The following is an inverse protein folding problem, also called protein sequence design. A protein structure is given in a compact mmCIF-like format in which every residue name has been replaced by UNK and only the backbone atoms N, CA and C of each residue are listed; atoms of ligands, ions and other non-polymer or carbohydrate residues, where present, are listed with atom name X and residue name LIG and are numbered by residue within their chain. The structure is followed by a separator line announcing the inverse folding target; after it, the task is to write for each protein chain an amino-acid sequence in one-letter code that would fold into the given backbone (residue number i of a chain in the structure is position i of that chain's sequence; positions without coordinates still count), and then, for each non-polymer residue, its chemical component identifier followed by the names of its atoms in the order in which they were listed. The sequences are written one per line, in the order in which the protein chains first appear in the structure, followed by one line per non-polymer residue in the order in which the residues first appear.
data_IF_733713373882
#
_entry.id   IF_733713373882
#
_cell.length_a   1.000
_cell.length_b   1.000
_cell.length_c   1.000
_cell.angle_alpha   90.00
_cell.angle_beta   90.00
_cell.angle_gamma   90.00
#
_symmetry.space_group_name_H-M   'P 1'
#
loop_
_entity.id
_entity.type
_entity.pdbx_description
1 polymer ?
#
# COMPACT_ATOMS: atom_id res chain seq x y z
N UNK A 1 -61.38 25.44 -1.10
CA UNK A 1 -59.91 26.18 -0.51
C UNK A 1 -60.09 24.83 0.76
N UNK A 2 -59.09 24.03 0.00
CA UNK A 2 -58.30 23.33 1.16
C UNK A 2 -56.96 23.08 0.67
N UNK A 3 -55.66 23.37 1.28
CA UNK A 3 -54.83 23.42 0.60
C UNK A 3 -53.80 22.28 0.62
N UNK A 4 -53.03 22.21 -0.75
CA UNK A 4 -52.19 20.67 -0.75
C UNK A 4 -51.43 20.75 0.08
N UNK A 5 -50.50 20.30 1.12
CA UNK A 5 -49.37 19.85 1.67
C UNK A 5 -48.43 18.53 1.06
N UNK A 6 -47.44 19.61 0.02
CA UNK A 6 -46.70 18.73 -0.49
C UNK A 6 -45.61 17.49 0.75
N UNK A 7 -45.83 16.41 0.34
CA UNK A 7 -45.14 15.38 0.89
C UNK A 7 -43.57 15.35 0.17
N UNK A 8 -42.59 15.99 0.67
CA UNK A 8 -41.20 15.94 0.41
C UNK A 8 -40.35 14.64 -0.39
N UNK A 9 -40.14 14.54 -1.66
CA UNK A 9 -39.18 13.43 -1.45
C UNK A 9 -37.69 13.65 -0.71
N UNK A 10 -37.88 11.93 0.21
CA UNK A 10 -36.91 11.87 0.96
C UNK A 10 -35.93 10.19 0.61
N UNK A 11 -36.67 9.93 -0.29
CA UNK A 11 -35.65 8.45 -1.42
C UNK A 11 -34.50 8.55 -1.92
N UNK A 12 -34.47 9.55 -2.22
CA UNK A 12 -33.30 10.04 -3.21
C UNK A 12 -31.56 10.46 -2.33
N UNK A 13 -31.76 10.15 -1.42
CA UNK A 13 -30.52 10.78 -0.39
C UNK A 13 -30.05 9.46 -0.32
N UNK A 14 -30.48 8.39 -0.34
CA UNK A 14 -29.18 7.49 -0.32
C UNK A 14 -28.20 6.90 -1.32
N UNK A 15 -28.83 7.17 -2.47
CA UNK A 15 -28.02 7.06 -3.83
C UNK A 15 -26.98 8.03 -3.95
N UNK A 16 -27.16 9.26 -3.61
CA UNK A 16 -25.70 10.12 -3.19
C UNK A 16 -25.04 9.71 -1.91
N UNK A 17 -25.51 9.15 -0.91
CA UNK A 17 -24.17 8.95 0.33
C UNK A 17 -23.68 7.67 -0.03
N UNK A 18 -23.89 6.68 -0.35
CA UNK A 18 -23.10 5.65 -1.19
C UNK A 18 -22.02 5.77 -1.96
N UNK A 19 -22.43 6.79 -3.13
CA UNK A 19 -21.42 7.48 -4.11
C UNK A 19 -20.55 8.65 -3.85
N UNK A 20 -21.42 9.35 -2.69
CA UNK A 20 -20.27 10.47 -2.31
C UNK A 20 -19.27 9.74 -1.05
N UNK A 21 -19.70 8.78 -0.30
CA UNK A 21 -18.55 8.41 0.37
C UNK A 21 -17.43 7.14 -0.53
N UNK A 22 -17.43 7.29 -1.80
CA UNK A 22 -16.51 6.38 -2.42
C UNK A 22 -16.24 7.41 -3.69
N UNK A 23 -16.77 8.55 -3.86
CA UNK A 23 -16.71 9.41 -5.55
C UNK A 23 -16.14 11.03 -4.72
N UNK A 24 -15.33 11.24 -4.06
CA UNK A 24 -14.19 12.49 -4.55
C UNK A 24 -12.92 12.49 -3.45
N UNK A 25 -12.54 11.24 -3.63
CA UNK A 25 -10.91 11.76 -3.36
C UNK A 25 -9.93 10.69 -3.60
N UNK A 26 -10.16 9.76 -4.28
CA UNK A 26 -9.05 8.00 -4.81
C UNK A 26 -8.70 8.17 -5.90
N UNK A 27 -8.97 9.57 -7.26
CA UNK A 27 -8.29 9.07 -8.01
C UNK A 27 -7.22 9.99 -8.54
N UNK A 28 -6.32 10.33 -7.29
CA UNK A 28 -4.62 10.71 -7.30
C UNK A 28 -4.13 10.16 -6.82
N UNK A 29 -4.30 9.14 -6.34
CA UNK A 29 -3.24 7.94 -4.98
C UNK A 29 -3.41 6.23 -6.28
N UNK A 30 -2.98 5.91 -7.37
CA UNK A 30 -2.73 4.82 -8.12
C UNK A 30 -1.66 4.24 -7.16
N UNK A 31 -2.16 3.49 -6.47
CA UNK A 31 -1.36 2.05 -6.08
C UNK A 31 -0.63 2.05 -4.79
N UNK A 32 -0.90 1.89 -3.58
CA UNK A 32 -0.65 1.12 -2.59
C UNK A 32 -1.62 0.19 -2.12
N UNK A 33 -0.79 -1.18 -2.55
CA UNK A 33 -1.63 -2.28 -2.85
C UNK A 33 -1.42 -2.65 -1.23
N UNK A 34 -3.03 -2.88 -0.36
CA UNK A 34 -3.07 -3.74 0.81
C UNK A 34 -1.96 -5.29 0.77
N UNK A 35 -0.88 -5.14 0.98
CA UNK A 35 -0.37 -6.04 1.70
C UNK A 35 0.50 -7.29 0.47
N UNK A 36 1.28 -8.23 1.24
CA UNK A 36 1.95 -8.99 0.38
C UNK A 36 0.83 -10.21 0.33
N UNK A 37 0.45 -10.72 -0.93
CA UNK A 37 -0.09 -11.54 -1.23
C UNK A 37 -0.60 -12.19 -0.70
N UNK A 38 -2.16 -12.14 -0.45
CA UNK A 38 -3.34 -13.23 0.60
C UNK A 38 -3.27 -13.14 2.20
N UNK A 39 -2.28 -11.78 2.56
CA UNK A 39 -1.97 -11.30 3.81
C UNK A 39 -1.74 -10.26 4.25
N UNK A 40 -3.00 -9.69 4.79
CA UNK A 40 -2.95 -7.89 5.13
C UNK A 40 -2.08 -8.03 6.30
N UNK A 41 -1.38 -7.04 6.33
CA UNK A 41 -0.14 -6.73 6.97
C UNK A 41 0.91 -7.99 7.26
N UNK A 42 1.27 -8.64 6.38
CA UNK A 42 1.98 -9.77 6.12
C UNK A 42 1.09 -10.99 6.95
N UNK A 43 -0.13 -10.65 7.66
CA UNK A 43 -0.85 -12.05 8.22
C UNK A 43 -2.19 -12.59 7.37
N UNK A 44 -1.88 -13.97 7.77
CA UNK A 44 -2.78 -14.59 6.11
C UNK A 44 -4.15 -14.80 6.96
N UNK A 45 -4.02 -14.72 8.21
CA UNK A 45 -5.08 -15.21 9.02
C UNK A 45 -6.23 -13.59 9.07
N UNK A 46 -5.62 -12.70 8.84
CA UNK A 46 -6.48 -11.51 8.83
C UNK A 46 -7.44 -11.64 6.80
N UNK A 47 -6.28 -12.05 6.59
CA UNK A 47 -7.21 -12.44 4.89
C UNK A 47 -8.21 -13.49 4.90
N UNK A 48 -7.88 -14.36 5.67
CA UNK A 48 -9.05 -15.48 5.88
C UNK A 48 -10.01 -15.23 6.38
N UNK A 49 -9.88 -14.37 7.57
CA UNK A 49 -10.78 -13.62 8.08
C UNK A 49 -11.96 -13.25 7.45
N UNK A 50 -11.36 -12.20 6.17
CA UNK A 50 -12.30 -11.34 5.65
C UNK A 50 -12.99 -12.51 4.06
N UNK A 51 -12.23 -13.49 3.92
CA UNK A 51 -12.63 -13.98 2.78
C UNK A 51 -13.27 -15.60 3.17
N UNK A 52 -13.57 -16.02 4.13
CA UNK A 52 -13.84 -17.63 4.24
C UNK A 52 -15.17 -17.53 3.99
N UNK A 53 -16.11 -16.68 4.41
CA UNK A 53 -17.23 -16.22 4.18
C UNK A 53 -18.08 -15.49 3.39
N UNK A 54 -18.23 -15.58 2.00
CA UNK A 54 -18.49 -14.58 1.00
C UNK A 54 -20.60 -13.99 1.16
N UNK A 55 -21.14 -14.97 1.80
CA UNK A 55 -22.51 -14.49 2.39
C UNK A 55 -22.88 -13.58 3.49
N UNK A 56 -24.09 -13.06 3.04
CA UNK A 56 -24.27 -11.89 3.64
C UNK A 56 -23.84 -11.95 5.14
N UNK A 57 -24.04 -13.22 5.43
CA UNK A 57 -24.06 -13.41 7.19
C UNK A 57 -23.12 -13.33 7.91
N UNK A 58 -22.38 -14.05 6.82
CA UNK A 58 -20.11 -14.46 6.91
C UNK A 58 -20.08 -12.35 7.14
N UNK A 59 -20.16 -11.64 5.63
CA UNK A 59 -19.44 -10.45 6.27
C UNK A 59 -19.92 -9.22 7.49
N UNK A 60 -21.33 -10.24 7.89
CA UNK A 60 -21.70 -9.35 8.84
C UNK A 60 -21.11 -9.70 10.40
N UNK A 61 -20.66 -11.00 10.16
CA UNK A 61 -19.99 -11.59 11.23
C UNK A 61 -18.60 -11.58 11.18
N UNK A 62 -18.26 -10.74 10.48
CA UNK A 62 -16.66 -10.53 10.22
C UNK A 62 -16.06 -10.14 11.77
N UNK A 63 -15.00 -10.80 12.73
CA UNK A 63 -14.29 -10.20 13.65
C UNK A 63 -13.66 -9.27 13.41
N UNK A 64 -14.16 -8.21 13.51
CA UNK A 64 -13.23 -7.04 13.58
C UNK A 64 -12.18 -6.91 14.61
N UNK A 65 -12.76 -7.25 15.67
CA UNK A 65 -11.86 -7.06 16.77
C UNK A 65 -10.60 -7.76 16.67
N UNK A 66 -10.41 -9.09 16.31
CA UNK A 66 -9.55 -9.95 16.25
C UNK A 66 -8.39 -9.65 14.77
N UNK A 67 -9.05 -8.75 13.77
CA UNK A 67 -8.58 -8.21 13.04
C UNK A 67 -7.48 -7.40 13.63
N UNK A 68 -8.52 -6.01 14.05
CA UNK A 68 -7.28 -5.33 14.57
C UNK A 68 -6.20 -5.58 15.41
N UNK A 69 -6.84 -6.45 16.31
CA UNK A 69 -5.35 -6.77 17.17
C UNK A 69 -4.70 -7.40 16.89
N UNK A 70 -4.70 -8.41 16.23
CA UNK A 70 -3.75 -9.00 14.85
C UNK A 70 -2.56 -7.81 14.13
N UNK A 71 -3.74 -7.13 13.95
CA UNK A 71 -2.55 -5.94 13.13
C UNK A 71 -1.90 -4.99 13.50
N UNK A 72 -2.17 -4.53 14.80
CA UNK A 72 -1.37 -3.75 15.99
C UNK A 72 -0.84 -4.87 16.64
N UNK A 73 -0.62 -5.97 16.94
CA UNK A 73 0.84 -6.74 17.28
C UNK A 73 1.61 -6.56 15.84
N UNK A 74 1.02 -7.08 14.90
CA UNK A 74 2.14 -6.98 13.56
C UNK A 74 2.84 -5.58 13.30
N UNK A 75 2.50 -4.53 13.87
CA UNK A 75 2.85 -3.15 13.80
C UNK A 75 3.84 -2.88 15.13
N UNK A 76 3.38 -3.35 16.06
CA UNK A 76 4.61 -3.54 16.62
C UNK A 76 5.79 -4.14 16.77
N UNK A 77 5.34 -5.45 16.13
CA UNK A 77 7.10 -5.92 15.31
C UNK A 77 7.73 -5.14 15.14
N UNK A 78 6.88 -4.85 13.75
CA UNK A 78 7.64 -3.42 13.20
C UNK A 78 8.30 -2.57 13.85
N UNK A 79 7.65 -1.88 14.83
CA UNK A 79 8.56 -0.98 15.58
C UNK A 79 9.16 -1.26 16.18
N UNK A 80 9.20 -2.73 16.79
CA UNK A 80 10.32 -3.16 17.48
C UNK A 80 11.64 -3.46 17.00
N UNK A 81 11.53 -3.77 15.92
CA UNK A 81 12.58 -4.41 14.42
C UNK A 81 13.16 -3.02 14.34
N UNK A 82 12.24 -2.07 14.07
CA UNK A 82 12.56 -0.73 13.55
C UNK A 82 14.11 -0.21 14.75
N UNK A 83 13.58 0.07 16.03
CA UNK A 83 14.18 0.45 17.16
C UNK A 83 14.91 -0.48 17.64
N UNK A 84 15.39 -1.77 17.57
CA UNK A 84 16.24 -2.75 17.32
C UNK A 84 18.08 -2.45 16.29
N UNK A 85 17.19 -2.52 14.89
CA UNK A 85 18.20 -2.21 13.96
C UNK A 85 18.28 -0.92 14.19
N UNK A 86 17.90 0.21 14.72
CA UNK A 86 18.47 1.68 15.17
C UNK A 86 19.57 1.73 16.08
N UNK A 87 19.17 1.02 16.94
CA UNK A 87 20.33 0.82 18.33
C UNK A 87 21.25 0.18 18.14
N UNK A 88 21.35 -0.94 16.65
CA UNK A 88 23.02 -1.20 16.10
C UNK A 88 23.41 -0.67 15.37
N UNK A 89 22.41 -0.02 14.87
CA UNK A 89 23.31 1.07 13.87
C UNK A 89 23.80 2.44 14.84
N UNK A 90 23.86 2.91 15.78
CA UNK A 90 24.45 3.58 16.57
C UNK A 90 25.58 2.89 17.03
N UNK A 91 25.64 1.76 17.37
CA UNK A 91 26.44 0.86 17.98
C UNK A 91 27.51 0.75 16.84
N UNK A 92 27.25 0.56 15.36
CA UNK A 92 28.23 -0.15 14.40
C UNK A 92 28.58 1.44 13.87
N UNK A 93 28.45 2.67 14.22
CA UNK A 93 28.87 3.86 13.46
C UNK A 93 30.19 4.20 14.39
N UNK A 94 29.97 4.18 16.29
CA UNK A 94 30.92 3.95 17.11
C UNK A 94 32.06 2.89 16.95
N UNK A 95 31.64 2.20 16.43
CA UNK A 95 32.51 0.49 15.88
C UNK A 95 33.70 0.76 14.45
N UNK A 96 32.72 1.53 13.55
CA UNK A 96 33.34 2.03 12.23
C UNK A 96 34.63 3.10 12.89
N UNK A 97 33.71 4.27 13.12
CA UNK A 97 35.05 5.36 13.76
C UNK A 97 36.47 4.71 14.53
N UNK A 98 35.92 3.65 15.50
CA UNK A 98 37.07 3.21 16.29
C UNK A 98 38.47 2.40 14.84
N UNK A 99 37.54 1.91 14.20
CA UNK A 99 38.48 1.23 13.34
C UNK A 99 38.85 1.52 12.34
N UNK A 100 38.33 2.76 11.87
CA UNK A 100 39.06 4.02 11.24
C UNK A 100 40.38 4.35 11.66
N UNK A 101 40.24 4.93 13.25
CA UNK A 101 41.36 5.64 13.49
C UNK A 101 42.17 4.75 14.15
N UNK A 102 41.92 3.27 14.16
CA UNK A 102 42.73 2.19 14.14
C UNK A 102 43.57 1.90 12.99
N UNK A 103 43.20 1.96 11.78
CA UNK A 103 43.56 1.84 10.59
C UNK A 103 44.44 2.88 9.56
N UNK A 104 44.28 4.27 10.91
CA UNK A 104 45.06 5.23 10.26
C UNK A 104 46.53 4.40 10.46
N UNK A 105 47.10 3.97 9.03
CA UNK A 105 48.56 4.12 9.14
C UNK A 105 49.30 5.23 8.90
N UNK A 106 50.75 5.17 9.77
CA UNK A 106 51.32 6.28 9.08
C UNK A 106 52.07 6.04 7.82
N UNK A 107 52.09 6.81 7.21
CA UNK A 107 52.31 6.82 6.28
C UNK A 107 54.25 6.32 6.00
N UNK A 108 54.89 5.62 5.31
CA UNK A 108 56.44 5.60 5.44
C UNK A 108 57.13 7.02 5.75
N UNK A 109 57.95 7.57 5.97
CA UNK A 109 58.60 8.59 5.52
C UNK A 109 59.52 9.06 5.11
N UNK A 110 59.80 9.97 3.94
CA UNK A 110 61.08 9.92 2.86
C UNK A 110 62.50 9.03 3.39
N UNK A 111 62.31 9.31 4.56
CA UNK A 111 63.75 8.70 4.86
C UNK A 111 63.88 7.25 5.06
N UNK A 112 62.65 6.58 5.22
CA UNK A 112 62.34 5.53 5.43
C UNK A 112 62.27 4.24 3.72
N UNK A 113 61.69 5.26 2.56
CA UNK A 113 61.62 4.99 1.52
C UNK A 113 62.88 5.11 1.13
N UNK A 114 63.66 6.21 1.46
CA UNK A 114 65.31 6.16 0.30
C UNK A 114 65.75 4.64 1.66
N UNK A 115 65.86 4.22 2.64
CA UNK A 115 66.27 3.37 3.53
C UNK A 115 66.08 1.94 2.98
N UNK A 116 65.01 1.71 2.41
CA UNK A 116 64.24 0.53 1.63
C UNK A 116 65.15 0.36 0.24
N UNK A 117 64.92 1.47 -0.71
CA UNK A 117 65.28 1.94 -1.91
C UNK A 117 67.00 1.29 -1.90
N UNK A 118 67.62 1.71 -1.33
CA UNK A 118 68.89 1.76 -0.97
C UNK A 118 69.55 0.26 -0.31
N UNK A 119 68.76 -0.31 0.43
CA UNK A 119 69.32 -1.75 0.69
C UNK A 119 68.91 -2.32 -0.38
N UNK A 120 67.92 -2.53 -0.87
CA UNK A 120 67.37 -3.43 -2.66
C UNK A 120 68.40 -2.93 -3.37
N UNK A 121 69.37 -1.86 -3.35
CA UNK A 121 69.79 -1.79 -4.56
C UNK A 121 71.47 -2.11 -4.02
N UNK A 122 71.48 -2.98 -3.10
CA UNK A 122 72.62 -2.71 -2.49
C UNK A 122 73.69 -3.63 -3.43
N UNK A 123 73.15 -4.76 -4.40
CA UNK A 123 73.51 -5.57 -5.44
C UNK A 123 74.18 -4.92 -6.14
N UNK A 124 73.95 -3.67 -6.59
CA UNK A 124 74.19 -3.12 -7.80
C UNK A 124 76.04 -2.35 -7.74
N UNK A 125 76.23 -2.52 -6.16
CA UNK A 125 77.54 -2.15 -5.18
C UNK A 125 77.46 -0.43 -5.38
N UNK A 126 76.56 0.65 -5.45
CA UNK A 126 76.32 1.92 -6.12
C UNK A 126 76.95 2.25 -7.14
N UNK A 127 76.76 1.15 -8.34
CA UNK A 127 76.90 1.37 -10.16
C UNK A 127 75.84 1.21 -10.60
N UNK A 128 74.13 1.36 -9.79
CA UNK A 128 72.98 1.46 -10.26
C UNK A 128 72.92 2.23 -11.24
N UNK A 129 72.87 3.80 -11.02
CA UNK A 129 72.92 5.01 -12.00
C UNK A 129 73.90 4.84 -12.69
N UNK A 130 75.03 4.44 -13.37
CA UNK A 130 76.42 4.51 -13.97
C UNK A 130 75.92 3.45 -14.95
N UNK A 131 74.95 2.26 -14.50
CA UNK A 131 74.73 1.30 -15.40
C UNK A 131 73.48 1.48 -15.85
N UNK A 132 73.04 2.24 -15.97
CA UNK A 132 71.56 2.71 -16.00
C UNK A 132 70.54 1.37 -15.47
N UNK A 133 70.74 1.39 -14.23
CA UNK A 133 69.94 -0.36 -13.37
C UNK A 133 70.57 -1.83 -14.14
N UNK A 134 71.80 -1.71 -14.91
CA UNK A 134 72.48 -3.05 -15.67
C UNK A 134 71.92 -3.44 -16.97
N UNK A 135 71.65 -1.86 -17.60
CA UNK A 135 71.25 -1.63 -19.45
C UNK A 135 72.47 -1.01 -19.99
N UNK A 136 73.26 0.17 -19.33
CA UNK A 136 74.06 0.27 -20.54
C UNK A 136 75.36 -0.63 -21.00
N UNK A 137 76.00 -0.15 -21.56
CA UNK A 137 77.12 -1.21 -21.69
C UNK A 137 78.18 -0.30 -21.08
N UNK A 138 78.30 -0.46 -19.66
CA UNK A 138 79.17 -0.33 -19.03
C UNK A 138 80.56 -0.78 -19.22
N UNK A 139 82.04 -0.90 -18.55
CA UNK A 139 82.95 -1.69 -18.99
C UNK A 139 82.94 -2.78 -18.80
N UNK A 140 83.76 -3.98 -19.05
CA UNK A 140 83.37 -5.14 -18.83
C UNK A 140 83.44 -5.73 -17.50
N UNK A 141 84.66 -5.35 -16.67
CA UNK A 141 84.56 -5.12 -15.57
C UNK A 141 83.43 -4.84 -14.20
N UNK A 142 82.59 -3.72 -15.03
CA UNK A 142 81.44 -2.91 -14.19
C UNK A 142 80.28 -3.88 -14.56
N UNK A 143 80.17 -4.78 -15.80
CA UNK A 143 79.05 -5.68 -16.40
C UNK A 143 79.36 -7.00 -15.34
N UNK A 144 80.37 -7.59 -15.25
CA UNK A 144 80.62 -8.70 -14.66
C UNK A 144 80.40 -8.45 -13.09
N UNK A 145 79.99 -7.13 -12.64
CA UNK A 145 79.91 -6.82 -11.25
C UNK A 145 78.63 -6.89 -10.39
N UNK A 146 78.02 -6.20 -11.83
CA UNK A 146 76.32 -5.92 -11.91
C UNK A 146 75.67 -7.32 -12.05
N UNK A 147 76.10 -8.22 -12.79
CA UNK A 147 75.41 -9.50 -12.99
C UNK A 147 75.05 -10.20 -12.69
N UNK A 148 73.23 -9.96 -12.69
CA UNK A 148 72.00 -10.58 -11.89
C UNK A 148 71.58 -9.46 -10.42
N UNK A 149 72.09 -8.10 -10.25
CA UNK A 149 71.85 -7.53 -9.36
C UNK A 149 70.21 -6.66 -9.76
N UNK A 150 69.83 -6.40 -10.60
CA UNK A 150 68.54 -6.40 -11.04
C UNK A 150 67.41 -7.54 -10.49
N UNK A 151 67.89 -8.50 -10.40
CA UNK A 151 66.68 -9.38 -9.86
C UNK A 151 67.15 -9.62 -8.31
N UNK A 152 68.05 -9.74 -8.58
CA UNK A 152 68.83 -9.39 -6.64
C UNK A 152 68.19 -8.57 -5.57
N UNK A 153 67.93 -7.08 -6.80
CA UNK A 153 67.55 -6.15 -5.94
C UNK A 153 66.15 -6.12 -5.70
N UNK A 154 65.38 -6.48 -6.31
CA UNK A 154 63.83 -7.16 -6.19
C UNK A 154 63.39 -7.90 -5.38
N UNK A 155 64.33 -9.43 -5.57
CA UNK A 155 63.92 -10.29 -4.13
C UNK A 155 64.94 -9.23 -2.83
N UNK A 156 65.65 -8.82 -3.13
CA UNK A 156 65.91 -8.40 -1.77
C UNK A 156 65.22 -7.47 -1.41
N UNK A 157 64.21 -6.69 -2.11
CA UNK A 157 63.39 -5.59 -1.92
C UNK A 157 62.23 -6.37 -1.11
N UNK A 158 61.49 -7.45 -1.63
CA UNK A 158 60.53 -8.49 -1.00
C UNK A 158 60.69 -8.53 0.44
N UNK A 159 61.84 -9.21 0.95
CA UNK A 159 62.61 -9.14 2.05
C UNK A 159 62.64 -8.12 3.11
N UNK A 160 63.64 -7.11 2.59
CA UNK A 160 63.69 -5.80 3.32
C UNK A 160 61.93 -5.06 3.54
N UNK A 161 61.11 -5.40 2.34
CA UNK A 161 60.10 -4.79 2.98
C UNK A 161 59.28 -5.44 3.56
N UNK A 162 58.82 -6.53 3.66
CA UNK A 162 58.29 -7.56 4.71
C UNK A 162 58.96 -7.41 6.05
N UNK A 163 60.05 -7.59 6.13
CA UNK A 163 60.61 -6.82 7.61
C UNK A 163 59.70 -5.72 7.94
N UNK A 164 60.27 -4.70 7.40
CA UNK A 164 59.62 -3.44 7.69
C UNK A 164 58.57 -2.56 7.53
N UNK A 165 57.38 -3.53 6.79
CA UNK A 165 56.00 -3.50 7.05
C UNK A 165 55.45 -4.14 7.87
N UNK A 166 56.04 -5.38 8.56
CA UNK A 166 55.93 -5.65 9.81
C UNK A 166 55.85 -5.81 11.29
N UNK A 167 57.24 -5.12 11.06
CA UNK A 167 57.49 -4.17 12.04
C UNK A 167 56.69 -2.99 13.00
N UNK A 168 55.88 -2.58 12.37
CA UNK A 168 54.87 -1.30 12.01
C UNK A 168 54.34 -1.52 10.92
N UNK A 169 52.86 -0.96 11.21
CA UNK A 169 51.91 -1.14 9.89
C UNK A 169 51.92 0.34 9.51
N UNK A 170 52.18 0.52 8.28
CA UNK A 170 52.80 1.68 7.51
C UNK A 170 51.72 1.46 6.00
N UNK A 171 51.54 2.81 5.59
CA UNK A 171 50.83 2.57 4.18
C UNK A 171 52.15 3.37 3.10
N UNK A 172 52.63 2.46 2.13
CA UNK A 172 53.44 3.25 1.21
C UNK A 172 52.84 3.95 0.26
N UNK A 173 53.25 5.07 0.02
CA UNK A 173 52.50 6.30 -1.09
C UNK A 173 53.09 6.05 -2.26
N UNK A 174 52.25 5.84 -3.89
CA UNK A 174 52.88 5.24 -4.55
C UNK A 174 53.83 6.24 -5.61
N UNK A 175 53.78 7.46 -5.37
CA UNK A 175 53.72 8.98 -6.28
C UNK A 175 55.10 8.99 -4.84
N UNK A 176 55.07 8.93 -4.17
CA UNK A 176 56.55 9.23 -2.95
C UNK A 176 57.66 8.28 -3.50
N UNK A 177 57.20 6.89 -3.55
CA UNK A 177 57.74 6.45 -3.21
C UNK A 177 58.85 5.74 -5.07
N UNK A 178 58.07 6.29 -6.28
CA UNK A 178 58.37 6.46 -7.65
C UNK A 178 59.63 7.91 -7.56
N UNK A 179 59.11 8.98 -7.13
CA UNK A 179 59.72 9.99 -7.18
C UNK A 179 61.08 9.79 -5.88
N UNK A 180 60.81 9.04 -5.13
CA UNK A 180 62.63 8.87 -3.91
C UNK A 180 63.21 8.09 -5.10
N UNK A 181 62.74 7.28 -5.36
CA UNK A 181 63.58 5.99 -6.17
C UNK A 181 64.08 6.62 -7.50
N UNK A 182 63.03 7.31 -8.39
CA UNK A 182 63.74 8.43 -9.57
C UNK A 182 64.67 9.23 -8.91
N UNK A 183 64.67 9.46 -7.57
CA UNK A 183 66.00 10.81 -7.02
C UNK A 183 67.33 9.65 -7.23
N UNK A 184 67.22 8.53 -6.54
CA UNK A 184 68.22 7.91 -5.87
C UNK A 184 69.13 7.23 -7.23
N UNK A 185 68.06 6.63 -8.00
CA UNK A 185 68.45 5.85 -9.08
C UNK A 185 68.90 6.32 -10.76
N UNK A 186 67.83 7.52 -11.13
CA UNK A 186 68.28 8.55 -12.18
C UNK A 186 66.74 8.20 -12.70
N UNK A 187 66.64 9.40 -13.96
CA UNK A 187 64.97 9.02 -14.29
C UNK A 187 65.05 8.32 -15.52
N UNK A 188 66.38 7.55 -15.94
CA UNK A 188 66.32 6.33 -16.89
C UNK A 188 65.28 5.78 -17.06
N UNK A 189 65.30 5.03 -18.44
CA UNK A 189 64.00 4.39 -18.75
C UNK A 189 63.91 2.93 -17.92
N UNK A 190 65.04 2.20 -17.82
CA UNK A 190 65.36 1.01 -16.91
C UNK A 190 65.42 1.52 -15.38
N UNK A 191 66.09 2.22 -15.40
CA UNK A 191 66.00 2.40 -13.62
C UNK A 191 64.86 2.98 -13.13
N UNK A 192 63.52 3.55 -14.14
CA UNK A 192 61.87 3.68 -13.86
C UNK A 192 61.16 2.21 -14.03
N UNK A 193 61.76 0.99 -14.60
CA UNK A 193 61.22 0.01 -14.47
C UNK A 193 61.80 -0.82 -13.10
N UNK A 194 62.79 -0.66 -13.08
CA UNK A 194 63.22 -1.54 -11.84
C UNK A 194 62.57 -0.42 -10.47
N UNK A 195 62.61 0.42 -10.46
CA UNK A 195 61.56 1.42 -9.15
C UNK A 195 60.21 0.80 -9.31
N UNK A 196 59.75 0.76 -10.76
CA UNK A 196 58.26 0.55 -10.89
C UNK A 196 58.30 -1.56 -10.28
N UNK A 197 59.09 -2.51 -10.12
CA UNK A 197 59.38 -3.46 -9.80
C UNK A 197 59.64 -3.62 -8.40
N UNK A 198 60.39 -2.56 -7.52
CA UNK A 198 60.83 -2.66 -6.37
C UNK A 198 59.52 -1.95 -5.67
N UNK A 199 58.82 -1.05 -6.08
CA UNK A 199 57.25 -0.76 -5.59
C UNK A 199 56.48 -1.37 -5.52
N UNK A 200 56.32 -2.47 -6.71
CA UNK A 200 55.56 -3.64 -6.93
C UNK A 200 55.54 -4.63 -5.14
N UNK A 201 57.19 -5.21 -5.56
CA UNK A 201 57.36 -5.48 -3.98
C UNK A 201 57.23 -5.00 -2.77
N UNK A 202 57.31 -3.76 -2.34
CA UNK A 202 57.33 -2.87 -1.36
C UNK A 202 55.64 -2.79 -1.22
N UNK A 203 55.07 -2.43 -1.74
CA UNK A 203 53.51 -2.67 -2.13
C UNK A 203 52.69 -3.99 -1.55
N UNK A 204 53.59 -5.34 -2.05
CA UNK A 204 52.83 -6.20 -1.80
C UNK A 204 52.80 -6.58 0.15
N UNK A 205 53.98 -6.27 0.82
CA UNK A 205 53.74 -6.05 2.09
C UNK A 205 53.75 -4.71 2.81
N UNK A 206 53.69 -3.76 1.99
CA UNK A 206 52.47 -2.58 3.01
C UNK A 206 51.39 -2.56 3.09
N UNK A 207 51.26 -2.15 4.27
CA UNK A 207 49.86 -1.93 4.57
C UNK A 207 49.31 -1.30 3.71
N UNK A 208 48.50 -2.07 2.49
CA UNK A 208 46.85 -1.33 2.59
C UNK A 208 46.52 -1.56 3.33
N UNK A 209 46.47 -0.37 4.26
CA UNK A 209 45.49 0.09 5.58
C UNK A 209 44.32 -1.23 5.73
N UNK A 210 43.95 -1.94 6.96
CA UNK A 210 43.33 -3.06 7.04
C UNK A 210 41.96 -2.39 6.69
N UNK A 211 41.16 -2.44 5.19
CA UNK A 211 40.06 -1.86 4.55
C UNK A 211 38.96 -3.04 5.36
N UNK A 212 39.86 -4.20 5.53
CA UNK A 212 38.55 -5.36 5.26
C UNK A 212 37.99 -5.09 6.85
N UNK A 213 38.43 -4.95 7.81
CA UNK A 213 37.46 -4.41 9.38
C UNK A 213 36.22 -3.60 9.11
N UNK A 214 36.91 -2.40 8.52
CA UNK A 214 35.98 -1.36 8.30
C UNK A 214 35.22 -1.58 7.23
N UNK A 215 35.62 -1.77 6.25
CA UNK A 215 34.24 -2.47 5.19
C UNK A 215 33.32 -3.52 5.51
N UNK A 216 33.54 -4.63 5.99
CA UNK A 216 32.38 -5.34 6.92
C UNK A 216 31.83 -4.26 7.80
N UNK A 217 31.71 -3.77 8.50
CA UNK A 217 31.32 -3.29 9.62
C UNK A 217 30.11 -1.91 8.72
N UNK A 218 30.67 -1.45 7.28
CA UNK A 218 30.17 -1.02 6.76
C UNK A 218 29.16 -1.20 6.02
N UNK A 219 29.52 -2.70 5.46
CA UNK A 219 28.34 -3.29 4.84
C UNK A 219 27.37 -3.91 6.17
N UNK A 220 27.24 -3.91 6.81
CA UNK A 220 26.59 -4.05 8.25
C UNK A 220 25.55 -3.46 8.67
N UNK A 221 26.20 -2.14 8.36
CA UNK A 221 25.81 -0.71 8.84
C UNK A 221 24.31 -0.42 7.53
N UNK A 222 25.01 -0.77 6.15
CA UNK A 222 24.34 -0.55 5.07
C UNK A 222 22.86 -1.31 4.90
N UNK A 223 23.77 -2.83 5.39
CA UNK A 223 22.00 -4.05 5.68
C UNK A 223 21.13 -3.65 6.86
N UNK A 224 21.11 -2.93 7.90
CA UNK A 224 20.49 -2.40 8.48
C UNK A 224 19.77 -1.43 8.18
N UNK A 225 20.29 -0.43 7.77
CA UNK A 225 19.67 0.85 7.49
C UNK A 225 18.86 0.33 6.15
N UNK A 226 18.92 -0.57 5.21
CA UNK A 226 18.08 -0.96 4.05
C UNK A 226 17.23 -2.21 5.06
N UNK A 227 17.18 -2.46 6.36
CA UNK A 227 15.90 -3.11 6.82
C UNK A 227 15.58 -2.23 7.73
N UNK A 228 15.57 -1.06 8.79
CA UNK A 228 15.02 0.43 9.06
C UNK A 228 13.96 0.71 7.57
N UNK A 229 14.42 1.01 6.55
CA UNK A 229 14.07 0.97 5.13
C UNK A 229 12.67 0.16 4.92
N UNK A 230 12.93 -0.82 4.97
CA UNK A 230 12.02 -1.99 4.53
C UNK A 230 10.89 -1.98 6.03
N UNK A 231 10.96 -2.07 6.94
CA UNK A 231 10.29 -2.19 7.92
C UNK A 231 9.40 -0.83 8.48
N UNK A 232 9.79 0.18 7.91
CA UNK A 232 9.35 1.74 8.03
C UNK A 232 8.09 1.73 6.63
N UNK A 233 8.56 0.91 5.26
CA UNK A 233 7.71 0.64 4.68
C UNK A 233 6.59 -0.08 4.94
N UNK A 234 6.93 -1.22 5.11
CA UNK A 234 5.63 -2.75 5.83
C UNK A 234 5.04 -1.81 6.78
N UNK A 235 5.32 -0.82 7.87
CA UNK A 235 4.11 -0.51 9.08
C UNK A 235 3.72 0.19 8.22
N UNK A 236 3.93 1.02 7.26
CA UNK A 236 3.29 2.32 7.04
C UNK A 236 2.19 1.43 5.64
N UNK A 237 2.64 0.62 5.33
CA UNK A 237 1.37 -0.19 4.28
C UNK A 237 0.25 -0.72 5.54
N UNK A 238 0.59 -1.31 6.44
CA UNK A 238 0.03 -2.15 7.37
C UNK A 238 -0.75 -1.11 8.20
N UNK A 239 -0.35 0.17 8.80
CA UNK A 239 -1.29 1.30 9.12
C UNK A 239 -2.13 1.72 8.13
N UNK A 240 -2.20 1.79 7.07
CA UNK A 240 -2.70 2.94 6.20
C UNK A 240 -4.08 1.24 5.76
N UNK A 241 -3.90 -0.06 5.69
CA UNK A 241 -4.57 -1.34 5.48
C UNK A 241 -5.61 -1.27 6.24
N UNK A 242 -5.30 -1.01 8.29
CA UNK A 242 -5.82 -0.99 8.85
C UNK A 242 -6.58 -0.04 9.04
N UNK A 243 -6.60 1.20 8.83
CA UNK A 243 -7.59 2.65 8.48
C UNK A 243 -8.47 2.12 7.53
N UNK A 244 -8.44 1.45 6.26
CA UNK A 244 -8.91 1.52 5.50
C UNK A 244 -10.24 0.28 5.94
N UNK A 245 -9.28 -0.57 6.44
CA UNK A 245 -10.41 -1.65 7.24
C UNK A 245 -11.40 -1.21 8.46
N UNK A 246 -11.04 -0.57 9.22
CA UNK A 246 -12.11 0.66 9.83
C UNK A 246 -12.90 0.75 9.14
N UNK A 247 -12.70 1.51 8.08
CA UNK A 247 -13.67 2.08 7.54
C UNK A 247 -14.79 1.37 7.10
N UNK A 248 -14.49 0.14 6.37
CA UNK A 248 -14.69 -1.15 5.95
C UNK A 248 -15.88 -1.75 7.36
N UNK A 249 -15.48 -1.74 8.07
CA UNK A 249 -16.28 -2.38 9.37
C UNK A 249 -17.20 -0.92 9.67
N UNK A 250 -17.12 0.49 9.58
CA UNK A 250 -17.99 1.37 10.22
C UNK A 250 -19.33 1.36 8.92
N UNK A 251 -18.73 1.24 7.50
CA UNK A 251 -19.95 0.82 6.49
C UNK A 251 -20.87 -0.41 6.84
N UNK A 252 -19.90 -1.64 7.49
CA UNK A 252 -21.30 -2.35 7.88
C UNK A 252 -21.81 -2.31 8.79
N UNK A 253 -20.96 -2.32 9.88
CA UNK A 253 -22.31 -1.34 10.85
C UNK A 253 -23.41 -0.65 10.94
N UNK A 254 -23.01 0.49 10.45
CA UNK A 254 -24.20 1.17 10.10
C UNK A 254 -24.70 0.85 8.55
N UNK A 255 -24.60 -0.14 7.98
CA UNK A 255 -25.60 -0.75 7.37
C UNK A 255 -26.91 -1.98 7.94
N UNK A 256 -25.76 -2.69 9.13
CA UNK A 256 -26.72 -3.66 9.81
C UNK A 256 -27.50 -2.53 10.69
N UNK A 257 -27.18 -1.71 11.16
CA UNK A 257 -28.35 -0.47 12.03
C UNK A 257 -29.55 -0.22 10.71
N UNK A 258 -28.74 0.11 10.03
CA UNK A 258 -29.92 0.55 9.06
C UNK A 258 -30.83 -0.66 8.45
N UNK A 259 -30.32 -1.75 8.33
CA UNK A 259 -31.49 -3.16 8.08
C UNK A 259 -32.22 -3.44 9.23
N UNK A 260 -31.70 -3.86 10.41
CA UNK A 260 -32.68 -3.60 11.59
C UNK A 260 -33.53 -2.97 11.85
N UNK A 261 -33.42 -1.08 12.16
CA UNK A 261 -34.61 -0.26 11.94
C UNK A 261 -35.64 -0.22 10.66
N UNK A 262 -35.42 -1.03 9.63
CA UNK A 262 -36.13 -1.14 8.22
C UNK A 262 -36.97 -2.73 8.69
N UNK A 263 -36.19 -3.20 9.24
CA UNK A 263 -37.16 -4.97 9.49
C UNK A 263 -37.95 -4.35 10.70
N UNK A 264 -37.48 -3.43 11.40
CA UNK A 264 -38.90 -3.26 12.23
C UNK A 264 -39.95 -2.17 12.17
N UNK A 265 -39.16 -1.48 10.92
CA UNK A 265 -40.24 -0.81 10.19
C UNK A 265 -41.49 -1.19 9.86
N UNK A 266 -40.61 -2.43 9.41
CA UNK A 266 -41.46 -3.11 8.44
C UNK A 266 -42.46 -4.07 9.37
N UNK A 267 -42.21 -4.95 10.50
CA UNK A 267 -42.71 -5.64 11.29
C UNK A 267 -43.99 -4.85 11.91
N UNK A 268 -44.00 -2.89 12.63
CA UNK A 268 -44.62 -2.27 12.95
C UNK A 268 -45.40 -2.44 12.21
N UNK A 269 -45.26 -2.12 10.68
CA UNK A 269 -46.09 -1.57 9.55
C UNK A 269 -47.19 -3.06 9.08
N UNK A 270 -47.15 -4.16 8.96
CA UNK A 270 -47.29 -5.82 9.22
C UNK A 270 -48.35 -5.71 10.41
N UNK A 271 -48.24 -5.48 12.17
CA UNK A 271 -48.97 -5.12 12.84
C UNK A 271 -49.86 -3.98 12.93
N UNK A 272 -49.75 -3.19 12.09
CA UNK A 272 -50.73 -2.06 12.27
C UNK A 272 -51.80 -2.41 10.70
N UNK A 273 -51.46 -3.41 10.08
CA UNK A 273 -52.22 -3.87 9.04
C UNK A 273 -52.81 -4.78 9.62
N UNK A 274 -52.75 -6.04 10.18
CA UNK A 274 -53.18 -6.93 11.18
C UNK A 274 -54.31 -6.50 11.64
N UNK A 275 -54.20 -5.10 13.01
CA UNK A 275 -54.85 -5.02 13.69
C UNK A 275 -56.07 -3.63 13.06
N UNK A 276 -55.75 -3.48 11.50
CA UNK A 276 -56.53 -2.64 10.43
C UNK A 276 -57.48 -3.72 10.10
N UNK A 277 -57.25 -4.94 9.74
CA UNK A 277 -57.96 -5.86 9.48
C UNK A 277 -58.97 -6.79 10.12
N UNK A 278 -57.98 -6.72 12.02
CA UNK A 278 -59.20 -6.95 12.72
C UNK A 278 -60.27 -5.89 13.18
N UNK A 279 -60.15 -4.42 12.89
CA UNK A 279 -61.12 -3.85 13.11
C UNK A 279 -62.14 -3.66 11.67
N UNK A 280 -61.06 -4.25 10.79
CA UNK A 280 -62.40 -3.87 9.55
C UNK A 280 -63.14 -5.41 9.32
N UNK A 281 -62.82 -6.39 10.12
CA UNK A 281 -63.64 -7.41 10.36
C UNK A 281 -64.92 -6.97 12.00
N UNK A 282 -65.05 -6.27 12.45
CA UNK A 282 -65.73 -5.78 13.62
C UNK A 282 -66.47 -5.16 13.16
N UNK A 283 -66.09 -3.99 12.53
CA UNK A 283 -66.75 -2.49 11.60
C UNK A 283 -68.09 -3.69 10.89
N UNK A 284 -67.34 -4.72 10.07
CA UNK A 284 -68.27 -5.78 9.12
C UNK A 284 -69.53 -6.40 9.92
N UNK A 285 -69.23 -7.17 10.95
CA UNK A 285 -69.75 -7.56 11.87
C UNK A 285 -70.96 -6.69 12.43
N UNK A 286 -70.56 -5.24 13.03
CA UNK A 286 -71.52 -4.65 13.60
C UNK A 286 -72.40 -3.64 12.34
N UNK A 287 -71.94 -3.74 11.08
CA UNK A 287 -72.94 -3.55 9.91
C UNK A 287 -73.84 -4.59 9.90
N UNK A 288 -73.79 -6.12 9.62
CA UNK A 288 -74.69 -6.92 9.77
C UNK A 288 -75.68 -6.77 10.66
N UNK A 289 -75.15 -6.64 12.27
CA UNK A 289 -76.11 -6.27 13.49
C UNK A 289 -76.75 -5.70 13.15
N UNK A 290 -76.57 -3.99 12.58
CA UNK A 290 -77.06 -3.03 12.19
C UNK A 290 -78.52 -3.62 11.24
N UNK A 291 -78.23 -3.86 10.18
CA UNK A 291 -78.43 -4.27 8.72
C UNK A 291 -79.97 -5.23 9.55
N UNK A 292 -79.18 -6.19 9.96
CA UNK A 292 -80.21 -7.20 10.51
C UNK A 292 -81.64 -5.96 11.87
N UNK A 293 -81.21 -5.51 12.97
CA UNK A 293 -82.17 -4.36 13.62
C UNK A 293 -82.82 -3.63 12.69
N UNK A 294 -82.06 -2.77 11.32
CA UNK A 294 -82.71 -2.12 10.44
C UNK A 294 -84.25 -3.41 9.74
N UNK A 295 -84.01 -4.47 9.14
CA UNK A 295 -84.94 -5.02 8.61
C UNK A 295 -86.21 -5.52 9.81
N UNK A 296 -85.91 -5.80 11.08
CA UNK A 296 -86.73 -6.22 12.29
C UNK A 296 -87.41 -4.96 12.26
N UNK A 297 -86.70 -3.79 12.51
CA UNK A 297 -87.59 -2.57 12.65
C UNK A 297 -88.25 -1.78 11.58
N UNK A 298 -88.24 -2.10 10.31
CA UNK A 298 -89.03 -1.95 9.18
C UNK A 298 -90.11 -2.75 9.13
N UNK A 299 -89.83 -4.35 9.54
CA UNK A 299 -90.83 -5.06 9.78
C UNK A 299 -91.70 -4.01 10.78
N UNK A 300 -91.53 -4.09 11.58
CA UNK A 300 -92.31 -3.71 12.71
C UNK A 300 -92.94 -2.29 12.84
N UNK A 301 -92.32 -1.42 11.69
CA UNK A 301 -92.84 -0.11 11.27
C UNK A 301 -94.14 -0.66 10.23
N UNK A 302 -94.33 -1.80 9.48
CA UNK A 302 -94.87 -1.86 8.59
C UNK A 302 -96.42 -2.24 9.45
N UNK A 303 -95.79 -2.70 10.41
CA UNK A 303 -97.43 -3.84 11.62
C UNK A 303 -97.35 -2.86 12.58
N UNK A 304 -97.39 -1.70 13.12
CA UNK A 304 -97.65 -1.15 14.16
C UNK A 304 -98.39 0.32 13.48
N UNK A 305 -99.26 1.28 13.36
CA UNK A 305 -99.38 1.97 12.57
C UNK A 305 -99.71 3.42 13.48
N UNK A 306 -99.15 2.91 15.20
CA UNK A 306 -99.66 4.02 15.60
C UNK A 306 -98.67 4.72 16.93
N UNK A 307 -97.74 3.83 16.42
CA UNK A 307 -96.06 4.26 16.80
C UNK A 307 -94.95 5.07 16.17
N UNK A 308 -95.39 5.36 14.47
CA UNK A 308 -94.91 5.51 13.68
C UNK A 308 -93.64 6.71 13.92
N UNK A 309 -94.09 7.77 14.61
CA UNK A 309 -93.12 8.57 14.58
C UNK A 309 -91.76 8.29 15.11
N UNK A 310 -91.75 7.47 16.18
CA UNK A 310 -90.64 7.20 17.10
C UNK A 310 -89.61 5.94 16.60
N UNK A 311 -90.88 5.49 15.62
CA UNK A 311 -89.75 4.44 14.87
C UNK A 311 -89.56 4.68 13.36
N UNK A 312 -89.77 6.25 13.12
CA UNK A 312 -89.02 6.67 12.02
C UNK A 312 -87.74 7.45 12.57
N UNK A 313 -87.81 8.13 13.70
CA UNK A 313 -86.26 8.48 14.12
C UNK A 313 -85.62 8.02 14.60
N UNK A 314 -85.92 6.43 15.39
CA UNK A 314 -85.16 5.38 15.23
C UNK A 314 -84.49 4.73 14.02
N UNK A 315 -85.29 4.43 12.91
CA UNK A 315 -84.80 4.29 11.28
C UNK A 315 -83.84 5.22 11.39
N UNK A 316 -84.06 6.27 10.65
CA UNK A 316 -82.77 7.44 10.33
C UNK A 316 -81.85 7.36 11.50
N UNK A 317 -81.84 7.12 12.58
CA UNK A 317 -80.28 7.21 13.30
C UNK A 317 -80.03 6.17 13.02
N UNK A 318 -80.13 5.67 13.03
CA UNK A 318 -80.30 3.88 12.60
C UNK A 318 -79.18 4.09 10.87
N UNK A 319 -79.85 4.52 9.81
CA UNK A 319 -79.32 4.35 8.44
C UNK A 319 -78.09 5.56 8.50
N UNK A 320 -78.36 6.42 9.49
CA UNK A 320 -77.12 7.46 9.24
C UNK A 320 -76.21 6.90 9.74
N UNK A 321 -76.11 6.02 11.05
CA UNK A 321 -75.13 5.08 11.50
C UNK A 321 -74.49 4.17 10.98
N UNK A 322 -75.43 3.82 9.53
CA UNK A 322 -75.00 2.41 8.73
C UNK A 322 -74.39 3.16 7.63
N UNK A 323 -74.73 4.40 7.22
CA UNK A 323 -73.98 5.33 6.28
C UNK A 323 -72.59 5.53 6.56
N UNK A 324 -72.49 5.91 8.32
CA UNK A 324 -71.08 6.16 8.69
C UNK A 324 -69.70 5.20 8.92
N UNK A 325 -70.70 4.21 9.14
CA UNK A 325 -70.16 2.84 9.22
C UNK A 325 -69.45 2.00 7.97
N UNK A 326 -70.63 2.07 6.74
CA UNK A 326 -69.97 2.23 5.45
C UNK A 326 -68.68 3.12 4.76
N UNK A 327 -68.96 4.19 4.98
CA UNK A 327 -67.76 5.41 4.91
C UNK A 327 -66.89 5.20 5.78
N UNK A 328 -66.71 4.95 7.15
CA UNK A 328 -65.61 4.64 7.32
C UNK A 328 -64.95 3.25 7.04
N UNK A 329 -65.38 2.19 6.52
CA UNK A 329 -64.82 1.06 6.34
C UNK A 329 -64.03 1.17 4.55
N UNK A 330 -65.04 2.05 4.47
CA UNK A 330 -64.41 2.54 2.54
C UNK A 330 -63.02 3.09 3.04
N UNK A 331 -63.33 3.86 4.11
CA UNK A 331 -61.55 4.88 4.19
C UNK A 331 -60.43 3.92 4.59
N UNK A 332 -61.13 3.26 5.58
CA UNK A 332 -60.18 1.87 5.95
C UNK A 332 -59.65 1.02 5.01
N UNK A 333 -60.44 0.64 3.99
CA UNK A 333 -60.16 0.05 3.05
C UNK A 333 -58.98 0.83 2.56
N UNK A 334 -58.94 1.81 1.88
CA UNK A 334 -58.26 2.74 1.31
C UNK A 334 -56.43 2.61 1.99
N UNK A 335 -57.14 2.93 3.01
CA UNK A 335 -55.83 3.21 4.00
C UNK A 335 -54.46 1.78 4.20
N UNK A 336 -55.46 0.80 4.43
CA UNK A 336 -54.67 -0.87 4.22
C UNK A 336 -54.33 -0.53 2.81
N UNK A 337 -54.85 -0.95 1.57
CA UNK A 337 -53.85 -0.75 0.27
C UNK A 337 -52.79 0.07 0.69
N UNK A 338 -52.77 1.43 0.91
CA UNK A 338 -51.88 2.01 0.75
C UNK A 338 -50.33 2.05 1.70
N UNK A 339 -51.03 0.85 2.80
CA UNK A 339 -49.94 0.17 4.12
C UNK A 339 -49.25 -0.97 3.07
N UNK A 340 -50.30 -1.86 2.55
CA UNK A 340 -49.80 -2.75 2.14
C UNK A 340 -48.42 -2.53 0.63
N UNK A 341 -48.82 -1.83 0.02
CA UNK A 341 -48.08 -1.33 -0.52
C UNK A 341 -46.82 -0.48 -0.38
N UNK A 342 -46.86 -0.11 0.55
CA UNK A 342 -45.66 0.50 0.82
C UNK A 342 -44.68 -0.34 1.98
N UNK A 343 -45.88 -1.68 2.29
CA UNK A 343 -44.75 -2.40 2.93
C UNK A 343 -44.40 -3.42 1.41
N UNK A 344 -44.78 -3.37 0.66
CA UNK A 344 -44.62 -3.82 -0.73
C UNK A 344 -42.96 -3.26 -1.27
N UNK A 345 -42.67 -1.75 -1.03
CA UNK A 345 -41.98 -0.76 -1.50
C UNK A 345 -40.76 -1.16 -0.48
N UNK A 346 -41.06 -1.25 0.69
CA UNK A 346 -40.10 -1.88 1.52
C UNK A 346 -39.13 -3.10 1.96
N UNK A 347 -40.41 -3.73 1.11
CA UNK A 347 -39.58 -5.30 1.17
C UNK A 347 -38.48 -5.35 -0.02
N UNK A 348 -39.24 -4.66 -0.82
CA UNK A 348 -38.52 -4.78 -2.11
C UNK A 348 -37.36 -3.91 -2.11
N UNK A 349 -37.54 -2.92 -1.55
CA UNK A 349 -36.13 -1.92 -1.17
C UNK A 349 -34.76 -2.97 -0.28
N UNK A 350 -35.52 -3.59 0.83
CA UNK A 350 -34.42 -4.19 1.21
C UNK A 350 -33.95 -5.46 0.24
N UNK A 351 -34.84 -6.40 -0.16
CA UNK A 351 -34.40 -7.02 -1.22
C UNK A 351 -32.95 -6.58 -2.14
N UNK A 352 -32.97 -5.30 -2.61
CA UNK A 352 -32.56 -4.31 -3.34
C UNK A 352 -31.01 -4.01 -2.91
N UNK A 353 -30.89 -3.70 -1.28
CA UNK A 353 -30.52 -3.43 -0.58
C UNK A 353 -29.21 -4.50 -0.45
N UNK A 354 -30.09 -5.71 -0.11
CA UNK A 354 -28.83 -7.15 -0.06
C UNK A 354 -28.73 -7.06 -1.07
N UNK A 355 -29.08 -7.34 -2.43
CA UNK A 355 -29.05 -7.61 -3.91
C UNK A 355 -27.53 -6.84 -3.78
N UNK A 356 -27.68 -4.91 -3.46
CA UNK A 356 -26.18 -3.88 -3.62
C UNK A 356 -25.42 -4.22 -2.74
N UNK A 357 -25.75 -5.01 -1.44
CA UNK A 357 -24.51 -5.86 -0.58
C UNK A 357 -23.66 -6.99 -1.46
N UNK A 358 -24.37 -8.02 -1.80
CA UNK A 358 -23.50 -8.81 -2.68
C UNK A 358 -23.14 -8.42 -4.16
N UNK A 359 -23.67 -7.51 -4.73
CA UNK A 359 -23.28 -6.89 -6.02
C UNK A 359 -21.79 -5.97 -5.47
N UNK A 360 -21.61 -5.56 -4.43
CA UNK A 360 -20.89 -4.67 -4.18
C UNK A 360 -19.25 -5.62 -3.77
N UNK A 361 -19.71 -6.36 -3.27
CA UNK A 361 -18.95 -7.76 -2.30
C UNK A 361 -18.54 -8.17 -3.80
N UNK A 362 -19.35 -9.01 -4.66
CA UNK A 362 -19.30 -9.76 -5.24
C UNK A 362 -18.02 -8.91 -6.64
N UNK A 363 -18.20 -7.71 -7.31
CA UNK A 363 -17.62 -6.56 -7.90
C UNK A 363 -16.44 -6.56 -7.06
N UNK A 364 -15.65 -6.25 -5.64
CA UNK A 364 -14.51 -6.18 -5.53
C UNK A 364 -14.39 -7.13 -5.50
N UNK A 365 -14.88 -8.54 -4.96
CA UNK A 365 -14.02 -9.65 -5.23
C UNK A 365 -13.50 -10.23 -6.83
N UNK A 366 -13.98 -9.85 -7.77
CA UNK A 366 -13.69 -9.89 -9.01
C UNK A 366 -12.94 -8.96 -9.59
N UNK A 367 -12.65 -7.73 -9.08
CA UNK A 367 -11.80 -6.72 -9.43
C UNK A 367 -10.78 -6.86 -9.02
N UNK A 368 -10.54 -7.87 -7.51
CA UNK A 368 -9.44 -8.45 -6.63
C UNK A 368 -8.88 -9.42 -7.73
N UNK A 369 -9.77 -10.26 -8.26
CA UNK A 369 -9.13 -11.67 -8.95
C UNK A 369 -8.73 -11.12 -10.57
N UNK A 370 -9.23 -10.17 -11.03
CA UNK A 370 -9.13 -9.71 -12.57
C UNK A 370 -7.41 -8.60 -12.17
N UNK A 371 -7.57 -8.33 -10.98
CA UNK A 371 -5.87 -7.02 -10.67
C UNK A 371 -5.10 -8.34 -10.27
N UNK A 372 -5.51 -9.59 -9.95
CA UNK A 372 -4.43 -10.58 -9.23
C UNK A 372 -4.18 -11.53 -10.65
N UNK A 373 -4.83 -11.58 -11.79
CA UNK A 373 -4.81 -12.52 -12.97
C UNK A 373 -3.86 -11.18 -14.14
N UNK A 374 -4.17 -10.14 -14.05
CA UNK A 374 -4.03 -9.42 -15.04
C UNK A 374 -3.07 -8.57 -14.94
N UNK A 375 -2.67 -8.38 -13.61
CA UNK A 375 -1.36 -7.68 -13.46
C UNK A 375 -0.09 -8.58 -12.51
N UNK A 376 -0.77 -8.87 -11.21
CA UNK A 376 0.02 -9.87 -10.79
C UNK A 376 0.61 -11.12 -10.72
N UNK A 377 -0.16 -11.63 -11.68
CA UNK A 377 0.09 -12.67 -11.82
C UNK A 377 1.45 -13.08 -13.33
N UNK A 378 1.29 -11.84 -13.71
CA UNK A 378 2.03 -11.64 -14.56
C UNK A 378 3.60 -11.13 -14.19
N UNK A 379 3.26 -10.06 -13.53
CA UNK A 379 4.12 -10.14 -12.61
C UNK A 379 5.30 -10.67 -12.29
N UNK A 380 4.40 -12.07 -11.19
CA UNK A 380 4.99 -13.01 -10.87
C UNK A 380 5.87 -14.03 -11.51
N UNK A 381 5.06 -13.89 -12.96
CA UNK A 381 6.17 -15.13 -14.23
C UNK A 381 6.93 -14.38 -14.48
N UNK A 382 7.56 -13.21 -14.06
CA UNK A 382 8.68 -12.18 -14.90
C UNK A 382 9.53 -12.07 -13.95
N UNK A 383 9.37 -12.73 -12.25
CA UNK A 383 10.30 -12.54 -10.95
C UNK A 383 10.01 -11.23 -10.31
N UNK A 384 9.07 -10.59 -10.93
CA UNK A 384 8.58 -9.23 -10.42
C UNK A 384 8.07 -9.52 -9.30
N UNK A 385 8.50 -9.58 -8.00
CA UNK A 385 7.22 -9.72 -6.71
C UNK A 385 7.52 -8.76 -5.88
N UNK A 386 6.44 -8.67 -4.68
CA UNK A 386 6.32 -6.97 -3.95
C UNK A 386 8.27 -6.94 -3.45
N UNK A 387 8.85 -7.76 -2.77
CA UNK A 387 9.79 -7.88 -2.06
C UNK A 387 11.16 -7.87 -3.15
N UNK A 388 10.70 -7.59 -4.51
CA UNK A 388 11.82 -6.85 -5.70
C UNK A 388 11.91 -5.18 -5.58
N UNK A 389 13.14 -4.92 -5.17
CA UNK A 389 13.45 -3.79 -4.88
C UNK A 389 13.55 -2.82 -7.02
N UNK A 390 12.45 -2.11 -7.25
CA UNK A 390 12.77 -1.92 -8.60
C UNK A 390 13.29 -1.09 -8.55
N UNK A 391 13.68 0.26 -7.72
CA UNK A 391 14.93 1.13 -7.67
C UNK A 391 15.91 0.27 -7.70
N UNK A 392 16.81 -0.75 -8.02
CA UNK A 392 17.79 -1.22 -7.91
C UNK A 392 17.23 -1.02 -9.86
N UNK A 393 16.07 -1.52 -10.32
CA UNK A 393 16.18 -1.92 -11.62
C UNK A 393 16.01 -1.13 -12.67
N UNK A 394 14.75 -0.12 -12.06
CA UNK A 394 14.78 0.83 -13.03
C UNK A 394 15.68 2.27 -12.55
N UNK A 395 16.03 2.95 -13.32
CA UNK A 395 16.82 3.99 -13.68
C UNK A 395 15.82 5.21 -13.02
N UNK A 396 16.09 6.12 -12.34
CA UNK A 396 15.23 7.11 -11.04
C UNK A 396 14.90 8.16 -12.31
N UNK A 397 15.99 8.29 -13.49
CA UNK A 397 15.58 8.88 -14.69
C UNK A 397 14.79 8.13 -15.75
N UNK A 398 13.33 7.84 -15.54
CA UNK A 398 12.31 7.43 -16.98
C UNK A 398 12.76 7.90 -18.27
N UNK A 399 13.14 9.28 -18.39
CA UNK A 399 13.60 9.71 -19.80
C UNK A 399 14.66 8.93 -20.62
N UNK A 400 15.94 8.25 -19.43
CA UNK A 400 17.05 7.62 -19.76
C UNK A 400 16.21 5.97 -20.76
N UNK A 401 15.05 5.71 -20.69
CA UNK A 401 14.29 3.98 -20.93
C UNK A 401 14.12 4.21 -22.30
N UNK A 402 14.54 3.18 -23.24
CA UNK A 402 14.24 3.56 -24.67
C UNK A 402 13.03 3.21 -25.53
N UNK A 403 12.26 2.86 -24.12
CA UNK A 403 10.66 2.92 -24.22
C UNK A 403 9.95 3.99 -24.13
N UNK A 404 10.23 5.23 -22.67
CA UNK A 404 9.91 6.74 -22.77
C UNK A 404 9.33 6.66 -23.84
N UNK A 405 9.74 7.19 -24.84
CA UNK A 405 9.09 8.34 -25.89
C UNK A 405 8.23 7.14 -26.35
N UNK A 406 7.77 5.94 -26.11
CA UNK A 406 6.72 5.28 -26.48
C UNK A 406 5.48 5.76 -25.72
N UNK A 407 5.79 5.60 -24.23
CA UNK A 407 4.98 5.98 -23.32
C UNK A 407 4.10 7.37 -23.16
N UNK A 408 5.16 8.37 -23.41
CA UNK A 408 4.87 9.84 -23.64
C UNK A 408 4.41 9.99 -24.93
N UNK A 409 4.54 9.34 -26.13
CA UNK A 409 2.98 9.71 -27.12
C UNK A 409 1.94 8.70 -26.88
N UNK A 410 1.71 7.69 -26.24
CA UNK A 410 0.80 7.21 -25.44
C UNK A 410 -0.18 7.97 -24.58
N UNK A 411 0.70 8.59 -23.77
CA UNK A 411 -0.40 9.44 -22.97
C UNK A 411 -0.22 10.94 -23.82
N UNK A 412 0.36 11.29 -24.60
CA UNK A 412 -0.38 12.95 -25.42
C UNK A 412 -1.28 12.02 -25.96
N UNK A 413 -1.02 10.78 -26.81
CA UNK A 413 -2.19 10.31 -27.91
C UNK A 413 -3.95 10.65 -26.56
N UNK A 414 -3.85 9.92 -25.30
CA UNK A 414 -4.68 9.90 -24.37
C UNK A 414 -5.02 11.23 -24.14
N UNK A 415 -4.30 12.33 -24.05
CA UNK A 415 -4.76 13.74 -23.70
C UNK A 415 -5.34 14.09 -25.56
N UNK A 416 -4.43 14.35 -26.22
CA UNK A 416 -5.56 14.67 -27.25
C UNK A 416 -6.50 13.70 -27.91
N UNK A 417 -6.90 12.70 -27.41
CA UNK A 417 -8.12 12.10 -27.93
C UNK A 417 -9.16 12.45 -26.59
N UNK A 418 -8.37 12.94 -25.26
CA UNK A 418 -9.92 13.47 -24.53
C UNK A 418 -9.87 15.14 -24.92
N UNK A 419 -9.20 15.39 -25.29
CA UNK A 419 -9.32 17.27 -25.52
C UNK A 419 -10.42 17.12 -26.87
N UNK A 420 -9.60 16.41 -28.00
CA UNK A 420 -10.66 16.46 -29.33
C UNK A 420 -11.60 15.86 -29.41
N UNK A 421 -11.96 14.91 -28.45
CA UNK A 421 -13.35 14.03 -29.16
C UNK A 421 -13.66 13.33 -27.83
N UNK A 422 -13.01 13.36 -26.48
CA UNK A 422 -14.05 12.97 -25.54
C UNK A 422 -14.69 14.34 -24.97
N UNK A 423 -14.34 15.16 -24.90
CA UNK A 423 -14.90 16.33 -23.99
C UNK A 423 -15.96 17.30 -24.99
N UNK A 424 -15.70 17.08 -26.17
CA UNK A 424 -16.83 17.38 -26.91
C UNK A 424 -17.72 16.39 -26.57
N UNK A 425 -18.22 15.18 -26.71
CA UNK A 425 -18.94 14.36 -26.86
C UNK A 425 -19.51 14.01 -25.38
N UNK A 426 -19.17 14.41 -24.22
CA UNK A 426 -19.46 14.95 -22.93
C UNK A 426 -19.96 15.60 -22.51
N UNK A 427 -19.71 16.70 -23.48
CA UNK A 427 -20.45 17.84 -23.09
C UNK A 427 -21.91 17.95 -24.14
N UNK A 428 -21.96 17.19 -24.71
CA UNK A 428 -23.38 17.00 -25.56
C UNK A 428 -24.45 16.03 -24.59
N UNK A 429 -24.17 15.77 -23.23
CA UNK A 429 -24.58 14.88 -22.51
C UNK A 429 -24.65 15.58 -21.38
N UNK A 430 -26.39 15.98 -21.16
CA UNK A 430 -26.91 17.13 -20.70
C UNK A 430 -27.15 17.20 -19.06
N UNK A 431 -27.39 15.44 -18.70
CA UNK A 431 -27.42 14.99 -17.55
C UNK A 431 -26.26 14.06 -16.26
N UNK A 432 -25.18 14.52 -16.89
CA UNK A 432 -24.21 13.90 -16.26
C UNK A 432 -22.59 14.29 -16.66
N UNK A 433 -22.19 15.08 -16.00
CA UNK A 433 -20.60 15.79 -16.06
C UNK A 433 -19.79 14.43 -16.06
N UNK A 434 -19.28 14.27 -17.04
CA UNK A 434 -18.40 13.12 -17.48
C UNK A 434 -16.80 14.11 -17.66
N UNK A 435 -16.61 15.32 -17.82
CA UNK A 435 -15.72 16.03 -17.79
C UNK A 435 -14.46 15.72 -16.81
N UNK A 436 -14.80 15.10 -15.62
CA UNK A 436 -13.82 14.72 -15.16
C UNK A 436 -12.50 13.46 -15.16
N UNK A 437 -13.32 12.66 -16.29
CA UNK A 437 -12.39 11.51 -16.46
C UNK A 437 -11.07 12.38 -17.96
N UNK A 438 -11.64 13.34 -17.93
CA UNK A 438 -10.67 13.89 -19.39
C UNK A 438 -9.75 14.98 -18.24
N UNK A 439 -9.90 15.22 -16.83
CA UNK A 439 -8.46 15.68 -16.02
C UNK A 439 -7.76 15.34 -15.63
N UNK A 440 -6.32 16.10 -16.05
CA UNK A 440 -5.13 15.58 -15.87
C UNK A 440 -4.47 16.11 -15.31
#
# INVERSE_FOLDING_TARGET
MLRTSLVRPGALALVVLVSAAFGSRTQDQVGTPLSSFGAICEKASIWSQLTEDSTVDGIRNINFEQIKEEGKSQLANYQMAITNAQNEIKLLKDLILQAEEKEKTVPATEEEIDGLINKATEPFKGKATETECGFTTADRAVRKLVRGAYEASVDKMKVDAAEFFTAAPKSLHAATFMTRCASLLGAGMYCNHLCGELKGAAASHATTGAVTASSELIDKLNALQATVATNLKKKSVCTDALEELARLEGVIEAGKVTIDERAHAALRARWALEDAQDGLADMSDELETQETQLQELEKELEANTAEVATAKETLEAKKQKEEELSSHMKSTITAMGVLDKKLGDATEADKSVQELIRAVSALTTKMWLYFEDAALRPMRRHGISLDLDLAQYFSNDIKQLGEAGMLEKAVDGLDAFCRKEALPAFQAVKKLDLTPLCAT
#
